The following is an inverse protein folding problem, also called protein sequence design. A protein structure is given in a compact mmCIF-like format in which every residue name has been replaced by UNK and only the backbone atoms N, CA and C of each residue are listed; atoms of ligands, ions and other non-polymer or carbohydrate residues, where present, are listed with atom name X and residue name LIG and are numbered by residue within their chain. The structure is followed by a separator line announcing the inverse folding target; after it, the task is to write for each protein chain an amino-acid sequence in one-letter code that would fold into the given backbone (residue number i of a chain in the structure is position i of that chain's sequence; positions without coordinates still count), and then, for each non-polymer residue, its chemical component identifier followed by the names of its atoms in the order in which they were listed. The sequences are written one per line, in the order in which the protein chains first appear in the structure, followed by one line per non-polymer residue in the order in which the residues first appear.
data_IF_207956244672
#
_entry.id   IF_207956244672
#
_cell.length_a   1.000
_cell.length_b   1.000
_cell.length_c   1.000
_cell.angle_alpha   90.00
_cell.angle_beta   90.00
_cell.angle_gamma   90.00
#
_symmetry.space_group_name_H-M   'P 1'
#
loop_
_entity.id
_entity.type
_entity.pdbx_description
1 polymer ?
#
# COMPACT_ATOMS: atom_id res chain seq x y z
N UNK A 1 22.79 -10.86 -6.94
CA UNK A 1 21.45 -11.72 -7.23
C UNK A 1 20.24 -10.63 -7.14
N UNK A 2 20.23 -10.04 -6.38
CA UNK A 2 18.25 -9.02 -6.77
C UNK A 2 18.37 -8.16 -7.97
N UNK A 3 19.48 -8.36 -9.35
CA UNK A 3 19.28 -7.56 -10.49
C UNK A 3 19.13 -8.42 -11.43
N UNK A 4 18.96 -10.36 -10.91
CA UNK A 4 18.69 -10.93 -12.50
C UNK A 4 16.62 -11.68 -11.60
N UNK A 5 16.19 -11.06 -11.01
CA UNK A 5 15.12 -11.71 -10.35
C UNK A 5 13.67 -10.51 -10.62
N UNK A 6 14.34 -9.72 -11.29
CA UNK A 6 13.14 -8.44 -11.72
C UNK A 6 12.82 -7.51 -10.65
N UNK A 7 12.63 -6.15 -11.56
CA UNK A 7 12.01 -5.00 -10.28
C UNK A 7 10.81 -5.53 -9.27
N UNK A 8 10.70 -5.45 -8.21
CA UNK A 8 9.27 -5.49 -7.34
C UNK A 8 8.45 -4.79 -8.30
N UNK A 9 7.92 -5.26 -9.01
CA UNK A 9 6.46 -4.72 -9.83
C UNK A 9 5.53 -4.28 -9.12
N UNK A 10 4.80 -4.79 -8.04
CA UNK A 10 4.22 -3.94 -7.11
C UNK A 10 4.53 -3.16 -6.48
N UNK A 11 5.51 -2.37 -5.94
CA UNK A 11 6.13 -0.92 -5.58
C UNK A 11 6.33 -0.34 -7.00
N UNK A 12 6.83 -1.00 -7.99
CA UNK A 12 7.47 0.07 -8.77
C UNK A 12 5.98 0.74 -9.80
N UNK A 13 5.09 -0.37 -9.77
CA UNK A 13 3.68 0.32 -10.28
C UNK A 13 2.85 1.21 -9.62
N UNK A 14 2.84 0.93 -7.87
CA UNK A 14 2.43 1.75 -7.30
C UNK A 14 3.02 3.01 -6.94
N UNK A 15 4.59 3.10 -6.80
CA UNK A 15 5.09 4.29 -6.80
C UNK A 15 4.85 5.73 -7.94
N UNK A 16 4.75 4.66 -9.41
CA UNK A 16 4.38 4.61 -11.10
C UNK A 16 3.63 5.90 -10.61
N UNK A 17 2.27 5.47 -10.22
CA UNK A 17 0.83 5.62 -10.30
C UNK A 17 0.60 6.76 -9.23
N UNK A 18 1.38 6.66 -7.77
CA UNK A 18 1.47 7.27 -7.25
C UNK A 18 1.89 9.02 -7.23
N UNK A 19 2.88 8.66 -8.65
CA UNK A 19 3.44 10.29 -8.90
C UNK A 19 2.80 10.87 -9.73
N UNK A 20 1.83 10.11 -10.72
CA UNK A 20 1.31 10.74 -11.07
C UNK A 20 -0.14 11.64 -10.82
N UNK A 21 -0.73 10.94 -9.71
CA UNK A 21 -1.66 11.15 -8.98
C UNK A 21 -1.61 12.22 -8.00
N UNK A 22 -0.23 12.45 -7.74
CA UNK A 22 -0.21 13.01 -6.63
C UNK A 22 0.42 14.65 -7.66
N UNK A 23 1.10 14.33 -8.88
CA UNK A 23 1.28 15.29 -9.26
C UNK A 23 0.33 16.09 -10.53
N UNK A 24 -1.26 15.44 -10.26
CA UNK A 24 -2.35 15.76 -10.81
C UNK A 24 -2.83 16.90 -9.83
N UNK A 25 -2.61 17.31 -8.57
CA UNK A 25 -2.97 17.66 -7.61
C UNK A 25 -2.62 19.48 -7.93
N UNK A 26 -3.67 20.39 -7.81
CA UNK A 26 -3.29 21.76 -8.27
C UNK A 26 -2.32 22.17 -7.03
N UNK A 27 -1.32 23.23 -7.93
CA UNK A 27 -0.28 23.74 -6.66
C UNK A 27 -1.28 24.25 -5.46
N UNK A 28 -0.53 24.34 -4.44
CA UNK A 28 -0.50 24.57 -2.84
C UNK A 28 -1.83 23.85 -2.78
N UNK A 29 -2.38 22.82 -3.01
CA UNK A 29 -3.25 22.54 -2.55
C UNK A 29 -3.28 21.24 -0.88
N UNK A 30 -3.60 21.68 -0.34
CA UNK A 30 -3.32 21.34 1.27
C UNK A 30 -3.77 19.49 1.51
N UNK A 31 -2.25 18.64 1.34
CA UNK A 31 -2.36 17.66 1.19
C UNK A 31 -2.56 17.05 2.92
N UNK A 32 -2.62 15.73 3.27
CA UNK A 32 -2.63 15.21 3.97
C UNK A 32 -1.99 13.81 3.86
N UNK A 33 -1.00 13.44 4.05
CA UNK A 33 -0.02 12.24 3.99
C UNK A 33 -0.72 11.27 5.49
N UNK A 34 -1.59 10.02 5.32
CA UNK A 34 -2.05 9.76 6.46
C UNK A 34 -1.56 8.18 6.78
N UNK A 35 -0.70 7.56 7.34
CA UNK A 35 0.14 6.57 7.62
C UNK A 35 1.20 7.12 6.80
N UNK A 36 2.03 8.21 6.89
CA UNK A 36 3.25 8.35 6.04
C UNK A 36 4.63 8.17 6.35
N UNK A 37 4.56 6.82 7.71
CA UNK A 37 5.50 6.22 8.04
C UNK A 37 7.46 7.40 7.84
N UNK A 38 7.98 6.56 6.94
CA UNK A 38 9.34 7.29 6.74
C UNK A 38 9.33 8.46 5.55
N UNK A 39 8.26 9.05 5.11
CA UNK A 39 7.85 10.31 4.44
C UNK A 39 8.52 10.14 3.09
N UNK A 40 8.22 9.06 2.66
CA UNK A 40 8.37 8.31 1.57
C UNK A 40 7.41 9.05 0.11
N UNK A 41 6.43 9.36 0.48
CA UNK A 41 5.85 10.03 -0.65
C UNK A 41 5.96 11.80 -0.89
N UNK A 42 6.99 12.34 0.16
CA UNK A 42 6.72 13.55 0.43
C UNK A 42 7.91 14.03 -0.41
N UNK A 43 8.85 13.58 -1.39
CA UNK A 43 9.71 13.52 -2.62
C UNK A 43 8.55 14.09 -3.62
N UNK A 44 7.39 13.45 -4.05
CA UNK A 44 6.07 14.29 -4.76
C UNK A 44 5.37 15.21 -4.55
N UNK A 45 5.35 15.82 -3.41
CA UNK A 45 4.74 16.64 -3.01
C UNK A 45 5.67 17.77 -2.57
N UNK A 46 6.67 18.49 -3.80
CA UNK A 46 6.91 19.87 -3.63
C UNK A 46 5.95 21.49 -3.81
N UNK A 47 5.07 20.78 -4.40
CA UNK A 47 3.79 22.02 -4.74
C UNK A 47 2.90 21.99 -4.26
N UNK A 48 2.93 21.02 -3.00
CA UNK A 48 1.93 21.15 -1.93
C UNK A 48 2.17 21.91 -0.52
N UNK A 49 0.58 21.70 0.07
CA UNK A 49 0.99 22.38 1.74
C UNK A 49 0.85 20.91 2.28
N UNK A 50 2.08 20.10 2.33
CA UNK A 50 2.09 18.62 3.00
C UNK A 50 2.16 18.80 4.43
N UNK A 51 0.92 18.27 4.68
CA UNK A 51 1.14 17.36 5.98
C UNK A 51 1.36 16.34 6.44
N UNK A 52 2.17 15.56 7.28
CA UNK A 52 1.93 14.02 7.37
C UNK A 52 1.33 13.73 8.78
N UNK A 53 0.74 12.31 9.15
CA UNK A 53 0.36 12.15 9.90
C UNK A 53 0.29 10.71 10.03
N UNK A 54 1.12 10.22 11.47
CA UNK A 54 1.07 8.81 11.70
C UNK A 54 1.11 8.02 12.86
N UNK A 55 1.14 6.66 13.64
CA UNK A 55 0.40 6.60 14.84
C UNK A 55 1.96 6.65 15.34
N UNK A 56 3.55 6.48 14.93
CA UNK A 56 4.95 6.40 15.60
C UNK A 56 4.49 5.83 16.41
N UNK A 57 4.09 4.34 16.37
CA UNK A 57 4.44 3.00 17.73
C UNK A 57 4.88 1.79 16.64
N UNK A 58 4.91 1.71 15.67
CA UNK A 58 5.76 0.77 15.15
C UNK A 58 7.30 1.28 15.25
N UNK A 59 8.33 0.12 16.37
CA UNK A 59 9.46 0.50 15.98
C UNK A 59 10.27 -0.74 15.74
N UNK A 60 9.97 -1.26 14.80
CA UNK A 60 10.49 -2.76 14.15
C UNK A 60 11.07 -3.89 15.21
N UNK A 61 11.61 -4.48 14.89
CA UNK A 61 12.10 -5.88 15.39
C UNK A 61 12.88 -6.47 15.04
N UNK A 62 14.19 -5.82 15.88
CA UNK A 62 15.79 -6.33 15.47
C UNK A 62 15.69 -7.23 15.93
N UNK A 63 16.40 -8.34 14.61
CA UNK A 63 16.52 -9.50 15.19
C UNK A 63 15.47 -10.77 15.12
N UNK A 64 14.17 -9.48 14.52
CA UNK A 64 13.02 -10.89 14.35
C UNK A 64 12.80 -12.14 13.80
N UNK A 65 12.91 -13.57 13.93
CA UNK A 65 12.31 -14.30 13.27
C UNK A 65 11.50 -13.93 12.38
N UNK A 66 11.29 -15.18 11.18
CA UNK A 66 10.63 -14.57 9.97
C UNK A 66 9.30 -14.75 10.08
N UNK A 67 8.77 -15.54 11.23
CA UNK A 67 7.54 -16.23 11.98
C UNK A 67 6.64 -14.60 12.05
N UNK A 68 7.71 -13.84 12.95
CA UNK A 68 6.99 -12.18 12.94
C UNK A 68 6.31 -11.25 11.52
N UNK A 69 6.87 -11.64 11.01
CA UNK A 69 6.33 -11.08 9.27
C UNK A 69 7.71 -10.63 8.29
N UNK A 70 7.13 -10.16 7.50
CA UNK A 70 8.67 -9.96 6.55
C UNK A 70 9.35 -8.25 6.43
N UNK A 71 8.45 -7.40 6.82
CA UNK A 71 8.84 -6.18 7.50
C UNK A 71 9.48 -6.09 8.95
N UNK A 72 10.74 -6.17 9.06
CA UNK A 72 11.13 -5.60 10.74
C UNK A 72 11.95 -4.59 10.77
N UNK A 73 12.47 -4.07 10.06
CA UNK A 73 13.12 -2.52 9.96
C UNK A 73 12.53 -1.59 10.69
N UNK A 74 13.14 -0.40 11.71
CA UNK A 74 13.09 -0.22 12.58
C UNK A 74 12.88 1.37 11.54
N UNK A 75 11.42 2.09 11.83
CA UNK A 75 11.60 3.14 11.03
C UNK A 75 11.74 4.75 11.69
N UNK A 76 11.77 5.78 10.76
CA UNK A 76 12.22 6.99 11.63
C UNK A 76 11.54 7.68 11.45
N UNK A 77 10.47 7.86 12.48
CA UNK A 77 9.28 9.04 12.70
C UNK A 77 9.52 10.07 12.73
N UNK A 78 10.60 10.32 13.66
CA UNK A 78 10.78 11.59 14.40
C UNK A 78 10.54 12.99 13.62
N UNK A 79 10.38 13.27 11.96
CA UNK A 79 9.98 14.40 11.08
C UNK A 79 7.93 14.11 10.85
N UNK A 80 7.18 13.73 11.48
CA UNK A 80 5.91 13.44 11.59
C UNK A 80 5.41 14.40 12.17
N UNK A 81 4.25 15.21 11.48
CA UNK A 81 3.92 16.31 11.60
C UNK A 81 2.55 16.42 12.85
N UNK A 82 1.61 15.11 12.90
CA UNK A 82 0.47 14.99 13.39
C UNK A 82 1.07 13.61 13.51
N UNK A 83 1.16 13.36 15.06
CA UNK A 83 1.08 11.99 15.57
C UNK A 83 -0.09 11.35 16.17
N UNK A 84 -1.06 10.36 15.89
CA UNK A 84 -2.54 9.83 16.30
C UNK A 84 -3.11 8.95 15.67
N UNK A 85 -3.94 8.44 16.19
CA UNK A 85 -4.84 7.22 15.73
C UNK A 85 -5.35 7.96 14.07
N UNK A 86 -5.11 6.88 13.17
CA UNK A 86 -5.58 7.67 11.17
C UNK A 86 -7.37 7.29 11.80
N UNK A 87 -8.07 7.30 12.61
CA UNK A 87 -9.39 7.19 12.49
C UNK A 87 -9.86 8.45 13.25
N UNK A 88 -8.74 8.77 14.31
CA UNK A 88 -8.84 10.20 14.72
C UNK A 88 -8.10 11.23 14.84
N UNK A 89 -7.72 12.03 13.76
CA UNK A 89 -6.74 13.18 13.39
C UNK A 89 -6.73 14.45 13.94
N UNK A 90 -6.20 14.73 14.89
CA UNK A 90 -6.51 16.44 15.03
C UNK A 90 -6.12 17.63 14.48
N UNK A 91 -7.15 17.30 13.50
CA UNK A 91 -7.32 18.59 12.24
C UNK A 91 -8.56 19.42 12.23
N UNK A 92 -9.17 20.34 11.76
CA UNK A 92 -10.75 20.44 11.45
C UNK A 92 -10.68 19.73 10.53
N UNK A 93 -12.45 19.97 10.46
CA UNK A 93 -13.30 19.39 9.19
C UNK A 93 -13.08 20.15 8.16
N UNK A 94 -12.98 19.73 6.94
CA UNK A 94 -12.81 19.89 5.68
C UNK A 94 -11.76 21.16 5.71
N UNK A 95 -10.37 20.52 5.97
CA UNK A 95 -9.67 21.60 6.16
C UNK A 95 -8.10 20.72 5.28
N UNK A 96 -8.58 19.94 4.29
CA UNK A 96 -7.60 19.32 3.12
C UNK A 96 -8.75 19.01 1.95
N UNK A 97 -7.75 19.41 0.95
CA UNK A 97 -7.85 19.36 -0.55
C UNK A 97 -7.79 17.85 -1.15
N UNK A 98 -6.74 17.36 -0.35
CA UNK A 98 -6.41 15.81 -0.47
C UNK A 98 -5.75 15.11 0.70
N UNK A 99 -6.26 13.87 0.75
CA UNK A 99 -5.85 13.09 1.58
C UNK A 99 -5.52 11.98 0.72
N UNK A 100 -3.78 11.41 1.05
CA UNK A 100 -3.34 10.25 0.67
C UNK A 100 -3.30 9.25 1.65
N UNK A 101 -4.14 8.21 1.29
CA UNK A 101 -3.36 6.79 2.24
C UNK A 101 -2.76 5.84 1.46
N UNK A 102 -1.82 5.24 1.58
CA UNK A 102 -1.57 4.47 0.61
C UNK A 102 -0.35 3.35 1.67
N UNK A 103 -1.00 2.02 1.35
CA UNK A 103 -0.65 0.78 2.02
C UNK A 103 -0.75 0.91 3.48
N UNK A 104 -1.71 1.17 4.23
CA UNK A 104 -2.08 1.62 5.99
C UNK A 104 -3.15 0.92 5.72
N UNK A 105 -4.34 0.60 5.53
CA UNK A 105 -5.45 0.03 5.87
C UNK A 105 -5.18 -1.25 6.59
N UNK A 106 -4.51 -1.84 6.21
CA UNK A 106 -4.47 -3.30 6.60
C UNK A 106 -3.32 -3.30 7.84
N UNK A 107 -2.93 -1.86 8.25
CA UNK A 107 -2.27 -1.94 9.37
C UNK A 107 -3.32 -1.36 10.54
N UNK A 108 -4.70 -1.40 10.40
CA UNK A 108 -5.54 -0.30 10.90
C UNK A 108 -6.66 -1.23 11.30
N UNK A 109 -6.74 -1.74 12.92
CA UNK A 109 -7.80 -2.91 13.32
C UNK A 109 -9.38 -2.12 12.37
N UNK A 110 -9.81 -0.80 12.56
CA UNK A 110 -11.03 -0.43 11.66
C UNK A 110 -10.79 0.00 10.86
N UNK A 111 -10.85 0.07 9.46
CA UNK A 111 -10.59 0.42 8.34
C UNK A 111 -11.35 1.29 8.11
N UNK A 112 -12.57 0.94 8.41
CA UNK A 112 -14.04 1.87 8.06
C UNK A 112 -13.66 3.10 8.55
N UNK A 113 -13.50 3.35 10.09
CA UNK A 113 -13.15 4.07 11.33
C UNK A 113 -12.24 5.25 10.21
N UNK A 114 -11.31 4.62 9.45
CA UNK A 114 -10.35 5.65 8.98
C UNK A 114 -11.32 6.41 7.84
N UNK A 115 -12.16 5.46 6.79
CA UNK A 115 -12.43 5.86 6.10
C UNK A 115 -13.73 7.35 6.31
N UNK A 116 -14.11 7.56 7.54
CA UNK A 116 -15.16 8.35 7.72
C UNK A 116 -14.03 9.29 8.50
N UNK A 117 -12.89 9.19 9.07
CA UNK A 117 -12.29 10.22 9.04
C UNK A 117 -11.57 10.93 8.25
N UNK A 118 -11.46 10.17 7.37
CA UNK A 118 -10.69 11.15 5.79
C UNK A 118 -12.31 11.69 4.92
N UNK A 119 -13.24 11.20 5.68
CA UNK A 119 -14.24 11.90 5.02
C UNK A 119 -14.86 12.99 5.82
N UNK A 120 -14.52 13.25 6.93
CA UNK A 120 -14.41 14.50 8.03
C UNK A 120 -13.72 15.75 7.53
N UNK A 121 -12.12 15.29 7.24
CA UNK A 121 -11.21 15.82 7.26
C UNK A 121 -11.22 16.68 5.75
N UNK A 122 -11.75 15.87 4.55
CA UNK A 122 -11.62 16.48 2.93
C UNK A 122 -12.87 17.24 2.83
N UNK A 123 -12.74 18.77 2.19
CA UNK A 123 -13.31 19.72 1.83
C UNK A 123 -14.25 18.97 0.85
N UNK A 124 -15.40 19.27 0.56
CA UNK A 124 -16.28 18.96 -0.88
C UNK A 124 -15.38 19.18 -2.07
N UNK A 125 -15.45 17.87 -3.01
CA UNK A 125 -15.19 17.86 -4.42
C UNK A 125 -13.46 17.76 -3.68
N UNK A 126 -13.16 16.93 -2.58
CA UNK A 126 -11.51 16.91 -2.31
C UNK A 126 -11.25 15.77 -2.52
N UNK A 127 -10.31 15.24 -2.96
CA UNK A 127 -9.98 13.75 -3.21
C UNK A 127 -8.96 12.78 -2.42
N UNK A 128 -9.93 12.19 -2.51
CA UNK A 128 -9.05 10.79 -1.64
C UNK A 128 -8.19 9.66 -2.56
N UNK A 129 -6.58 9.81 -2.35
CA UNK A 129 -5.80 8.91 -3.04
C UNK A 129 -5.56 7.80 -1.94
N UNK A 130 -6.40 6.59 -2.61
CA UNK A 130 -5.98 5.33 -1.56
C UNK A 130 -5.24 4.20 -2.30
N UNK A 131 -3.87 3.29 -1.78
CA UNK A 131 -3.72 2.27 -2.07
C UNK A 131 -3.92 1.46 -0.69
N UNK A 132 -4.49 0.09 -1.20
CA UNK A 132 -4.35 -0.79 -0.05
C UNK A 132 -3.84 -2.21 -0.90
N UNK A 133 -3.15 -3.63 0.04
CA UNK A 133 -3.20 -4.92 -1.10
C UNK A 133 -4.05 -5.00 -1.38
N UNK A 134 -4.55 -6.27 -2.41
CA UNK A 134 -5.32 -7.01 -2.49
C UNK A 134 -5.37 -8.36 -1.25
N UNK A 135 -3.99 -8.78 -1.49
CA UNK A 135 -3.32 -9.98 -0.44
C UNK A 135 -2.09 -9.99 0.07
N UNK A 136 -1.92 -9.54 1.05
CA UNK A 136 -0.46 -9.40 1.91
C UNK A 136 -0.22 -10.62 2.66
N UNK A 137 1.28 -11.13 3.30
CA UNK A 137 1.74 -11.69 4.19
C UNK A 137 1.67 -10.61 5.17
N UNK A 138 1.66 -11.60 6.42
CA UNK A 138 2.19 -10.90 7.94
C UNK A 138 3.44 -10.12 7.34
N UNK A 139 3.45 -8.91 7.82
CA UNK A 139 4.59 -7.08 7.77
C UNK A 139 4.31 -6.45 8.88
N UNK A 140 5.30 -5.78 9.31
CA UNK A 140 4.69 -4.94 10.25
C UNK A 140 4.10 -5.76 11.90
N UNK A 141 4.14 -6.75 11.95
CA UNK A 141 3.57 -7.48 13.40
C UNK A 141 4.01 -6.53 14.57
N UNK A 142 3.13 -6.16 15.20
CA UNK A 142 2.04 -7.08 15.68
C UNK A 142 0.87 -5.93 14.98
N UNK A 143 0.92 -5.44 14.11
CA UNK A 143 0.04 -4.34 13.69
C UNK A 143 -0.12 -4.63 12.17
N UNK A 144 -1.08 -5.86 12.13
CA UNK A 144 -1.19 -6.59 10.75
C UNK A 144 -2.72 -7.22 11.10
N UNK A 145 -3.57 -6.20 10.63
CA UNK A 145 -5.09 -6.66 11.10
C UNK A 145 -6.11 -7.28 9.89
N UNK A 146 -5.63 -6.94 8.66
CA UNK A 146 -5.98 -7.22 7.54
C UNK A 146 -4.83 -8.32 6.45
N UNK A 147 -5.48 -9.25 5.42
CA UNK A 147 -4.48 -9.36 4.87
C UNK A 147 -4.57 -8.44 3.41
N UNK A 148 -5.99 -7.99 3.40
CA UNK A 148 -5.93 -6.68 2.24
C UNK A 148 -7.56 -6.79 1.65
N UNK A 149 -7.82 -5.99 0.96
CA UNK A 149 -9.13 -5.58 0.34
C UNK A 149 -9.61 -5.72 -1.02
N UNK A 150 -10.59 -6.42 -1.21
CA UNK A 150 -11.24 -6.68 -2.81
C UNK A 150 -11.52 -5.32 -3.29
N UNK A 151 -11.88 -5.36 -4.68
CA UNK A 151 -12.72 -4.15 -5.50
C UNK A 151 -13.99 -3.62 -4.62
N UNK A 152 -14.69 -5.06 -4.52
CA UNK A 152 -15.89 -4.89 -4.21
C UNK A 152 -15.88 -4.01 -2.76
N UNK A 153 -14.72 -4.24 -1.46
CA UNK A 153 -14.70 -3.39 -0.48
C UNK A 153 -15.03 -2.08 -0.49
N UNK A 154 -13.90 -1.68 -1.82
CA UNK A 154 -14.02 -0.35 -2.35
C UNK A 154 -15.64 0.02 -2.77
N UNK A 155 -15.60 0.24 -3.66
CA UNK A 155 -17.27 0.17 -4.15
C UNK A 155 -18.78 0.19 -2.92
N UNK A 156 -18.38 -1.06 -2.12
CA UNK A 156 -19.29 -0.82 -1.10
C UNK A 156 -18.95 0.24 0.11
N UNK A 157 -17.47 0.23 0.59
CA UNK A 157 -17.53 0.82 1.58
C UNK A 157 -17.35 2.92 1.32
N UNK A 158 -16.87 3.08 0.14
CA UNK A 158 -16.77 4.54 -0.79
C UNK A 158 -17.29 5.23 -0.64
N UNK A 159 -18.92 4.58 -1.23
CA UNK A 159 -20.18 5.35 -1.74
C UNK A 159 -21.27 5.82 -0.10
N UNK A 160 -21.12 4.87 0.51
CA UNK A 160 -21.95 5.15 1.79
C UNK A 160 -21.28 6.19 2.64
N UNK A 161 -19.59 6.24 2.49
CA UNK A 161 -19.56 7.70 3.21
C UNK A 161 -19.06 8.85 2.23
N UNK A 162 -19.64 9.26 1.20
CA UNK A 162 -20.33 10.60 0.48
C UNK A 162 -18.86 10.58 -0.30
N UNK A 163 -18.10 9.33 -0.88
CA UNK A 163 -17.38 9.40 -1.67
C UNK A 163 -17.81 8.83 -3.28
N UNK A 164 -17.49 9.29 -4.38
CA UNK A 164 -17.58 9.09 -5.84
C UNK A 164 -16.37 8.15 -6.54
N UNK A 165 -16.67 7.35 -6.50
CA UNK A 165 -15.28 6.68 -7.07
C UNK A 165 -14.83 6.95 -8.22
N UNK A 166 -13.92 7.76 -9.02
CA UNK A 166 -13.32 8.20 -10.13
C UNK A 166 -12.57 6.88 -10.92
N UNK A 167 -11.69 6.42 -9.97
CA UNK A 167 -10.98 5.58 -10.10
C UNK A 167 -10.45 4.52 -9.31
N UNK A 168 -10.75 2.89 -10.37
CA UNK A 168 -9.99 1.86 -9.47
C UNK A 168 -9.69 0.85 -10.21
N UNK A 169 -8.69 0.77 -10.41
CA UNK A 169 -7.38 0.04 -10.92
C UNK A 169 -6.86 -1.34 -10.50
N UNK A 170 -6.66 -2.28 -11.21
CA UNK A 170 -5.66 -3.24 -10.06
C UNK A 170 -3.94 -2.57 -10.34
N UNK A 171 -3.72 -2.89 -9.23
CA UNK A 171 -1.91 -3.20 -9.58
C UNK A 171 -1.58 -4.02 -10.22
N UNK A 172 -1.51 -4.86 -11.19
CA UNK A 172 -1.03 -6.24 -11.53
C UNK A 172 -2.07 -7.14 -12.02
N UNK A 173 -1.53 -7.96 -11.84
CA UNK A 173 -2.94 -9.09 -12.50
C UNK A 173 -2.42 -10.61 -11.43
N UNK A 174 -3.33 -11.50 -11.34
CA UNK A 174 -3.08 -12.79 -10.82
C UNK A 174 -1.94 -13.44 -11.60
N UNK A 175 -1.84 -13.63 -12.50
CA UNK A 175 -0.24 -13.81 -13.21
C UNK A 175 0.72 -13.41 -12.90
N UNK A 176 0.86 -11.72 -12.45
CA UNK A 176 2.05 -11.27 -11.78
C UNK A 176 2.31 -11.48 -10.16
N UNK A 177 0.79 -11.00 -9.81
CA UNK A 177 0.96 -12.29 -8.43
C UNK A 177 1.68 -13.26 -7.68
N UNK A 178 1.00 -13.64 -8.47
CA UNK A 178 1.60 -15.54 -8.62
C UNK A 178 2.96 -15.61 -9.03
N UNK A 179 3.61 -14.84 -10.05
CA UNK A 179 5.01 -15.16 -10.61
C UNK A 179 5.86 -14.23 -9.30
N UNK A 180 5.39 -13.47 -8.23
CA UNK A 180 6.45 -12.83 -7.34
C UNK A 180 5.88 -13.54 -5.91
N UNK A 181 4.92 -14.19 -6.02
CA UNK A 181 5.12 -15.39 -5.08
C UNK A 181 5.85 -16.49 -5.11
N UNK A 182 6.19 -17.21 -6.41
CA UNK A 182 6.89 -18.19 -6.92
C UNK A 182 8.57 -17.78 -6.25
N UNK A 183 8.83 -16.45 -6.96
CA UNK A 183 10.10 -15.39 -6.68
C UNK A 183 10.63 -15.50 -5.55
N UNK A 184 9.43 -15.60 -4.51
CA UNK A 184 9.46 -15.11 -2.75
C UNK A 184 9.94 -17.02 -2.30
N UNK A 185 9.59 -17.60 -2.98
CA UNK A 185 10.11 -19.08 -2.36
C UNK A 185 11.39 -19.30 -2.02
N UNK A 186 11.97 -19.09 -2.76
CA UNK A 186 13.92 -19.40 -2.98
C UNK A 186 14.20 -18.36 -1.52
N UNK A 187 13.74 -17.55 -1.36
CA UNK A 187 14.20 -16.48 -0.52
C UNK A 187 13.57 -16.93 0.88
N UNK A 188 12.28 -17.18 1.04
CA UNK A 188 11.55 -17.90 2.78
C UNK A 188 12.78 -19.04 2.85
N UNK A 189 12.81 -20.13 1.80
CA UNK A 189 13.33 -21.12 2.24
C UNK A 189 14.66 -21.40 2.99
N UNK A 190 14.96 -20.11 2.22
CA UNK A 190 16.78 -19.81 2.73
C UNK A 190 16.72 -19.34 3.83
N UNK A 191 15.46 -18.03 4.52
CA UNK A 191 15.28 -17.91 5.71
C UNK A 191 14.69 -18.42 6.93
N UNK A 192 14.05 -19.50 6.36
CA UNK A 192 13.71 -20.81 6.90
C UNK A 192 14.92 -21.57 7.60
N UNK A 193 15.92 -21.26 7.08
CA UNK A 193 17.21 -22.32 7.43
C UNK A 193 16.95 -24.00 6.58
N UNK A 194 16.04 -23.69 5.47
CA UNK A 194 15.74 -25.24 5.00
C UNK A 194 16.73 -25.65 4.01
N UNK A 195 18.01 -26.39 4.02
CA UNK A 195 18.31 -27.33 3.03
C UNK A 195 18.32 -26.80 1.52
N UNK A 196 16.63 -27.27 1.40
CA UNK A 196 16.08 -27.49 0.52
C UNK A 196 15.92 -25.98 -0.92
N UNK A 197 16.47 -24.59 -0.44
CA UNK A 197 16.23 -23.53 -0.56
C UNK A 197 16.94 -23.27 -2.48
N UNK A 198 17.99 -24.11 -2.76
CA UNK A 198 18.54 -24.05 -3.87
C UNK A 198 17.78 -24.60 -4.59
N UNK A 199 17.01 -25.88 -4.71
CA UNK A 199 15.73 -25.87 -5.33
C UNK A 199 14.75 -25.23 -5.20
N UNK A 200 14.98 -25.15 -4.81
CA UNK A 200 13.03 -23.71 -4.01
C UNK A 200 13.85 -22.98 -5.32
N UNK A 201 15.42 -21.98 -5.45
CA UNK A 201 15.38 -20.70 -6.26
C UNK A 201 15.34 -21.41 -7.75
N UNK A 202 15.80 -22.86 -8.14
CA UNK A 202 15.75 -23.56 -9.36
C UNK A 202 14.28 -23.34 -9.61
N UNK A 203 13.14 -24.07 -9.14
CA UNK A 203 11.81 -23.79 -9.50
C UNK A 203 11.32 -22.48 -9.58
N UNK A 204 11.53 -21.84 -9.17
CA UNK A 204 11.34 -20.24 -8.81
C UNK A 204 11.84 -19.52 -10.28
N UNK A 205 13.02 -20.13 -10.72
CA UNK A 205 13.75 -19.63 -12.38
C UNK A 205 12.61 -20.43 -13.42
N UNK A 206 12.29 -21.87 -13.24
CA UNK A 206 11.43 -22.39 -14.24
C UNK A 206 10.11 -21.73 -14.18
N UNK A 207 9.70 -21.37 -13.18
CA UNK A 207 8.54 -20.96 -13.16
C UNK A 207 8.14 -19.43 -13.82
N UNK A 208 9.33 -18.63 -13.68
CA UNK A 208 9.70 -17.26 -14.20
C UNK A 208 9.63 -17.57 -15.40
N UNK A 209 10.63 -18.52 -15.87
CA UNK A 209 10.64 -18.82 -17.64
C UNK A 209 8.92 -19.45 -18.38
N UNK A 210 8.33 -20.24 -17.34
CA UNK A 210 7.19 -20.60 -18.11
C UNK A 210 5.64 -18.93 -18.25
N UNK A 211 5.73 -18.61 -16.92
CA UNK A 211 5.54 -17.49 -16.99
C UNK A 211 5.55 -15.93 -18.51
N UNK A 212 6.81 -15.70 -18.78
CA UNK A 212 7.02 -15.58 -19.64
C UNK A 212 7.12 -15.65 -21.13
N UNK A 213 6.89 -17.26 -21.13
CA UNK A 213 6.30 -17.96 -22.71
C UNK A 213 5.14 -18.00 -22.66
N UNK A 214 4.40 -18.37 -21.72
CA UNK A 214 3.11 -18.51 -22.04
C UNK A 214 1.89 -17.15 -22.48
N UNK A 215 2.31 -15.86 -22.66
CA UNK A 215 1.98 -14.83 -23.16
C UNK A 215 1.24 -14.13 -22.01
N UNK A 216 0.39 -12.81 -22.20
CA UNK A 216 0.02 -11.69 -21.17
C UNK A 216 -1.70 -12.43 -21.60
N UNK A 217 -2.44 -13.14 -21.06
CA UNK A 217 -3.71 -13.05 -20.74
C UNK A 217 -4.05 -12.21 -19.66
N UNK A 218 -4.68 -11.02 -19.73
CA UNK A 218 -5.09 -10.46 -17.92
C UNK A 218 -6.03 -11.53 -17.08
N UNK A 219 -5.72 -11.43 -15.92
CA UNK A 219 -6.91 -12.24 -15.13
C UNK A 219 -7.16 -10.74 -13.58
N UNK A 220 -7.17 -9.59 -13.70
CA UNK A 220 -7.32 -8.64 -12.52
C UNK A 220 -8.38 -9.14 -11.74
N UNK A 221 -9.04 -9.86 -12.19
CA UNK A 221 -10.39 -9.80 -11.36
C UNK A 221 -10.11 -10.79 -10.43
N UNK A 222 -9.57 -12.00 -10.94
CA UNK A 222 -8.82 -12.91 -9.88
C UNK A 222 -8.60 -12.64 -8.76
N UNK A 223 -6.90 -11.74 -8.90
CA UNK A 223 -6.31 -11.27 -8.22
C UNK A 223 -5.25 -10.52 -8.71
N UNK A 224 -4.15 -9.53 -7.84
CA UNK A 224 -3.72 -8.49 -8.01
C UNK A 224 -2.77 -8.32 -6.97
N UNK A 225 -2.27 -7.53 -7.08
CA UNK A 225 -0.74 -6.75 -5.66
C UNK A 225 -1.81 -6.53 -5.25
N UNK A 226 -2.54 -5.34 -5.36
CA UNK A 226 -3.34 -4.74 -5.01
C UNK A 226 -4.63 -3.32 -5.49
N UNK A 227 -4.95 -2.66 -5.08
CA UNK A 227 -5.82 -1.32 -6.06
C UNK A 227 -5.32 0.08 -5.88
N UNK A 228 -5.25 -0.05 -6.82
CA UNK A 228 -5.00 1.96 -6.65
C UNK A 228 -6.60 2.61 -6.88
N UNK A 229 -6.99 3.40 -6.45
CA UNK A 229 -8.26 4.19 -6.06
C UNK A 229 -8.17 5.71 -5.52
N UNK A 230 -8.93 6.65 -6.49
CA UNK A 230 -8.93 7.58 -6.75
C UNK A 230 -10.36 8.22 -6.58
N UNK A 231 -10.76 8.82 -5.24
CA UNK A 231 -12.20 9.37 -4.82
C UNK A 231 -12.30 10.69 -4.79
N UNK A 232 -13.68 11.45 -4.68
CA UNK A 232 -13.94 12.33 -4.88
C UNK A 232 -15.06 12.66 -3.66
N UNK A 233 -14.61 12.98 -2.66
CA UNK A 233 -15.92 13.84 -1.15
C UNK A 233 -16.81 14.30 -1.77
N UNK A 234 -18.00 14.21 -2.37
CA UNK A 234 -19.56 14.83 -2.85
C UNK A 234 -19.49 15.41 -1.99
#
# INVERSE_FOLDING_TARGET
MSAILGKDLNESNRQAWLKEALAALPRGSRLLDAGAGELKNRRHCGHLDYVSQDFCQYQGQVGAAINEGLQTAQWDTSRIDLVSDIGSIPAPDESFDAVLCSEVLEHVPEPTRALDEFARLLKCGGKLILTAPFASHVHMAPHHYCTGFSRYWYEHHLPLRGFDIRELTPNGDWFAYTEQEIMRLGGMERQLGNWTWPLAYAYSLVGVLYFKIRGRKRAEDLACFGWHCIAVKR
#
